data_IF_586901438735
#
_entry.id   IF_586901438735
#
_cell.length_a   1.000
_cell.length_b   1.000
_cell.length_c   1.000
_cell.angle_alpha   90.00
_cell.angle_beta   90.00
_cell.angle_gamma   90.00
#
_symmetry.space_group_name_H-M   'P 1'
#
loop_
_entity.id
_entity.type
_entity.pdbx_description
1 polymer ?
#
# COMPACT_ATOMS: atom_id res chain seq x y z
N UNK A 1 13.87 -5.81 -20.87
CA UNK A 1 14.68 -5.89 -19.43
C UNK A 1 15.54 -4.52 -18.97
N UNK A 2 16.70 -4.48 -19.63
CA UNK A 2 17.61 -3.42 -19.23
C UNK A 2 17.34 -1.90 -19.11
N UNK A 3 16.76 -1.90 -20.61
CA UNK A 3 16.07 -0.02 -20.73
C UNK A 3 15.24 0.31 -19.38
N UNK A 4 13.85 -0.34 -19.29
CA UNK A 4 12.94 -0.50 -17.63
C UNK A 4 13.68 -0.39 -16.20
N UNK A 5 15.27 -1.07 -16.32
CA UNK A 5 15.70 -1.49 -15.14
C UNK A 5 16.39 0.10 -15.38
N UNK A 6 16.83 0.45 -16.53
CA UNK A 6 17.47 1.66 -16.50
C UNK A 6 16.68 2.96 -15.75
N UNK A 7 15.71 3.16 -16.42
CA UNK A 7 14.56 3.79 -16.31
C UNK A 7 13.96 3.99 -14.51
N UNK A 8 13.41 2.80 -14.19
CA UNK A 8 13.83 2.71 -12.63
C UNK A 8 14.69 3.53 -12.12
N UNK A 9 15.78 2.61 -12.34
CA UNK A 9 17.01 3.34 -11.47
C UNK A 9 17.11 4.82 -11.27
N UNK A 10 16.81 5.74 -12.69
CA UNK A 10 16.92 6.69 -12.48
C UNK A 10 15.69 7.65 -11.65
N UNK A 11 14.74 7.38 -12.29
CA UNK A 11 13.63 7.78 -11.63
C UNK A 11 14.05 7.49 -9.48
N UNK A 12 14.67 6.32 -9.38
CA UNK A 12 15.03 6.16 -7.91
C UNK A 12 15.68 7.04 -7.38
N UNK A 13 16.53 7.63 -8.36
CA UNK A 13 17.82 8.09 -7.73
C UNK A 13 17.11 10.17 -7.62
N UNK A 14 16.36 10.33 -8.92
CA UNK A 14 15.59 11.68 -8.41
C UNK A 14 14.39 11.84 -7.67
N UNK A 15 14.22 10.85 -7.02
CA UNK A 15 13.16 10.83 -6.17
C UNK A 15 14.06 10.81 -4.65
N UNK A 16 14.96 10.29 -4.47
CA UNK A 16 16.33 10.61 -3.26
C UNK A 16 16.58 11.63 -3.60
N UNK A 17 16.98 12.27 -4.81
CA UNK A 17 17.56 13.59 -4.49
C UNK A 17 16.06 14.35 -4.27
N UNK A 18 15.12 14.70 -4.83
CA UNK A 18 14.08 15.35 -4.35
C UNK A 18 13.79 15.54 -2.94
N UNK A 19 13.62 13.85 -2.41
CA UNK A 19 13.66 13.89 -0.83
C UNK A 19 14.57 14.90 0.24
N UNK A 20 15.78 14.35 -0.63
CA UNK A 20 17.01 15.88 0.25
C UNK A 20 16.87 17.35 0.14
N UNK A 21 15.98 17.57 -1.42
CA UNK A 21 16.13 18.92 -0.88
C UNK A 21 14.99 19.33 -0.59
N UNK A 22 13.54 18.87 -0.58
CA UNK A 22 12.40 18.94 0.28
C UNK A 22 13.29 18.80 1.23
N UNK A 23 13.91 18.06 2.75
CA UNK A 23 14.41 17.89 3.70
C UNK A 23 15.21 19.17 3.68
N UNK A 24 15.96 19.74 3.14
CA UNK A 24 16.85 20.61 3.38
C UNK A 24 15.76 21.80 3.28
N UNK A 25 14.87 21.93 2.49
CA UNK A 25 13.79 23.12 2.68
C UNK A 25 12.83 23.70 3.39
N UNK A 26 12.67 22.52 4.22
CA UNK A 26 11.58 22.29 4.59
C UNK A 26 11.73 23.07 6.55
N UNK A 27 11.57 23.73 6.98
CA UNK A 27 11.72 24.28 8.51
C UNK A 27 11.25 23.20 9.24
N UNK A 28 12.59 23.44 10.39
CA UNK A 28 12.12 22.00 11.27
C UNK A 28 11.65 22.06 12.22
N UNK A 29 10.67 23.19 12.50
CA UNK A 29 9.52 23.04 13.30
C UNK A 29 8.37 23.51 12.41
N UNK A 30 8.38 22.67 11.34
CA UNK A 30 6.89 22.95 10.51
C UNK A 30 5.97 21.76 11.16
N UNK A 31 4.61 22.15 10.78
CA UNK A 31 3.49 21.92 11.18
C UNK A 31 2.33 22.16 10.03
N UNK A 32 1.11 21.45 10.18
CA UNK A 32 0.02 21.44 9.23
C UNK A 32 0.14 22.70 8.67
N UNK A 33 -0.73 23.55 10.22
CA UNK A 33 -0.89 25.15 9.47
C UNK A 33 0.18 26.01 8.27
N UNK A 34 1.52 25.50 8.91
CA UNK A 34 2.84 26.32 8.61
C UNK A 34 2.71 25.87 6.47
N UNK A 35 2.39 24.88 6.50
CA UNK A 35 2.59 23.87 5.33
C UNK A 35 1.01 24.02 4.61
N UNK A 36 0.20 24.91 5.43
CA UNK A 36 -1.48 25.10 4.61
C UNK A 36 -1.88 23.89 4.10
N UNK A 37 -1.94 22.87 5.19
CA UNK A 37 -2.57 21.53 5.38
C UNK A 37 -4.00 22.31 5.96
N UNK A 38 -5.23 21.80 5.69
CA UNK A 38 -6.97 21.73 6.16
C UNK A 38 -7.13 20.49 5.75
N UNK A 39 -8.04 20.52 6.84
CA UNK A 39 -9.57 18.88 6.66
C UNK A 39 -10.65 19.89 6.80
N UNK A 40 -11.17 19.91 5.77
CA UNK A 40 -13.25 20.06 5.79
C UNK A 40 -13.85 18.85 5.73
N UNK A 41 -14.43 18.05 6.85
CA UNK A 41 -16.13 17.40 6.93
C UNK A 41 -16.92 17.49 5.31
N UNK A 42 -17.15 16.41 4.79
CA UNK A 42 -18.52 16.82 3.74
C UNK A 42 -19.28 16.16 4.46
N UNK A 43 -20.66 15.90 4.64
CA UNK A 43 -21.68 15.24 4.65
C UNK A 43 -22.37 14.74 3.31
N UNK A 44 -22.76 13.91 3.19
CA UNK A 44 -23.95 13.38 2.18
C UNK A 44 -24.70 12.35 2.67
N UNK A 45 -25.88 12.73 3.28
CA UNK A 45 -26.81 11.36 3.12
C UNK A 45 -26.52 10.49 4.07
N UNK A 46 -25.76 10.46 5.56
CA UNK A 46 -25.62 9.15 6.16
C UNK A 46 -24.00 8.91 6.11
N UNK A 47 -23.54 9.17 5.14
CA UNK A 47 -21.70 9.16 5.08
C UNK A 47 -20.98 10.38 4.76
N UNK A 48 -20.29 10.73 5.61
CA UNK A 48 -19.21 11.69 5.42
C UNK A 48 -17.65 11.27 4.93
N UNK A 49 -17.24 12.50 4.23
CA UNK A 49 -15.94 12.39 3.68
C UNK A 49 -15.03 13.75 4.45
N UNK A 50 -13.50 13.35 4.69
CA UNK A 50 -12.91 14.57 5.02
C UNK A 50 -12.07 14.75 4.00
N UNK A 51 -12.02 16.21 3.54
CA UNK A 51 -11.20 16.22 2.62
C UNK A 51 -10.12 17.05 3.45
N UNK A 52 -8.95 16.53 2.88
CA UNK A 52 -7.48 17.45 3.29
C UNK A 52 -6.89 17.97 2.10
N UNK A 53 -6.94 19.37 2.00
CA UNK A 53 -6.18 20.01 1.14
C UNK A 53 -4.99 20.71 1.31
N UNK A 54 -3.90 19.96 0.68
CA UNK A 54 -2.46 20.76 1.12
C UNK A 54 -2.60 21.74 -0.18
N UNK A 55 -2.21 23.01 1.02
CA UNK A 55 -2.19 24.37 -0.10
C UNK A 55 -2.60 24.70 -1.63
N UNK A 56 -4.23 24.59 -1.28
CA UNK A 56 -5.06 25.12 -2.00
C UNK A 56 -4.82 24.09 -3.62
N UNK A 57 -3.67 22.85 -3.63
CA UNK A 57 -2.86 22.29 -4.71
C UNK A 57 -3.34 21.37 -5.12
N UNK A 58 -3.89 20.31 -3.82
CA UNK A 58 -3.95 18.95 -3.88
C UNK A 58 -4.48 18.55 -2.83
N UNK A 59 -6.00 17.32 -2.73
CA UNK A 59 -6.99 16.81 -2.38
C UNK A 59 -6.78 15.75 -2.29
N UNK A 60 -6.89 15.13 -0.82
CA UNK A 60 -7.29 13.94 -0.42
C UNK A 60 -8.46 13.44 -0.16
N UNK A 61 -9.00 12.02 -0.06
CA UNK A 61 -10.72 11.82 0.47
C UNK A 61 -10.13 11.37 0.87
N UNK A 62 -10.98 11.18 2.25
CA UNK A 62 -10.60 10.16 3.62
C UNK A 62 -11.98 10.06 4.21
N UNK A 63 -12.95 8.51 4.01
CA UNK A 63 -14.03 8.41 4.60
C UNK A 63 -13.99 8.77 6.70
N UNK A 64 -14.95 9.70 6.88
CA UNK A 64 -14.83 9.77 7.80
C UNK A 64 -14.73 9.31 9.22
N UNK A 65 -15.05 7.34 8.85
CA UNK A 65 -14.66 6.89 10.00
C UNK A 65 -13.45 6.29 9.98
N UNK A 66 -12.92 6.49 8.60
CA UNK A 66 -11.24 5.73 8.42
C UNK A 66 -10.84 7.02 9.29
N UNK A 67 -10.82 8.28 8.88
CA UNK A 67 -10.28 9.49 9.74
C UNK A 67 -10.08 9.60 11.12
N UNK A 68 -11.24 9.23 11.38
CA UNK A 68 -11.46 8.89 13.23
C UNK A 68 -10.70 7.34 13.42
N UNK A 69 -10.49 6.44 12.94
CA UNK A 69 -9.57 5.43 13.51
C UNK A 69 -8.27 5.69 12.92
N UNK A 70 -8.02 6.56 12.17
CA UNK A 70 -6.56 7.45 12.06
C UNK A 70 -5.79 8.04 13.04
N UNK A 71 -6.41 8.51 13.42
CA UNK A 71 -7.08 10.08 14.37
C UNK A 71 -6.33 9.15 16.02
N UNK A 72 -7.19 7.98 16.05
CA UNK A 72 -7.26 7.62 17.60
C UNK A 72 -5.86 6.71 17.12
N UNK A 73 -5.53 6.37 16.29
CA UNK A 73 -4.06 4.98 16.26
C UNK A 73 -2.90 6.65 16.02
N UNK A 74 -3.18 7.62 15.54
CA UNK A 74 -2.13 8.57 15.15
C UNK A 74 -0.61 8.32 16.68
N UNK A 75 0.50 8.59 16.32
CA UNK A 75 1.64 8.16 17.56
C UNK A 75 2.46 9.22 17.06
N UNK A 76 2.32 10.07 15.84
CA UNK A 76 3.31 11.29 15.55
C UNK A 76 3.64 12.04 16.13
N UNK A 77 3.75 13.36 15.75
CA UNK A 77 4.05 14.73 16.05
C UNK A 77 2.81 15.67 15.86
N UNK A 78 2.01 15.61 17.10
CA UNK A 78 0.39 16.12 17.09
C UNK A 78 -0.30 17.39 16.49
N UNK A 79 0.73 18.26 15.79
CA UNK A 79 0.76 19.43 14.80
C UNK A 79 0.72 19.11 13.65
N UNK A 80 1.39 17.39 13.28
CA UNK A 80 1.85 17.43 11.68
C UNK A 80 0.50 15.92 11.43
N UNK A 81 -0.37 15.74 11.82
CA UNK A 81 -1.54 14.86 11.94
C UNK A 81 -2.33 14.96 10.37
N UNK A 82 -2.42 16.30 10.09
CA UNK A 82 -3.17 16.32 8.70
C UNK A 82 -2.51 15.95 7.37
N UNK A 83 -1.11 16.28 7.76
CA UNK A 83 0.18 15.78 6.56
C UNK A 83 0.78 14.35 6.51
N UNK A 84 0.81 13.72 7.95
CA UNK A 84 0.27 12.46 7.57
C UNK A 84 -0.75 11.53 7.18
N UNK A 85 -1.96 11.80 7.41
CA UNK A 85 -3.35 11.64 6.83
C UNK A 85 -2.96 11.64 5.34
N UNK A 86 -2.81 13.39 4.62
CA UNK A 86 -2.60 13.29 3.73
C UNK A 86 -1.10 12.20 3.02
N UNK A 87 0.27 12.27 3.51
CA UNK A 87 0.77 11.70 3.02
C UNK A 87 0.53 10.01 2.35
N UNK A 88 -0.03 9.37 3.80
CA UNK A 88 -0.40 7.88 4.02
C UNK A 88 -1.71 7.50 2.74
N UNK A 89 -2.43 8.66 2.25
CA UNK A 89 -3.60 8.57 1.94
C UNK A 89 -2.88 8.34 -0.13
N UNK A 90 -2.06 9.73 -0.34
CA UNK A 90 -1.28 10.05 -1.58
C UNK A 90 -0.39 8.85 -2.00
N UNK A 91 0.34 7.93 -0.81
CA UNK A 91 1.06 6.93 -0.97
C UNK A 91 0.34 5.33 -1.30
N UNK A 92 -0.76 5.26 -0.79
CA UNK A 92 -1.53 4.42 -1.05
C UNK A 92 -2.64 4.49 -2.34
N UNK A 93 -3.35 5.46 -2.27
CA UNK A 93 -3.40 6.32 -3.61
C UNK A 93 -2.58 5.77 -4.94
N UNK A 94 -1.42 6.44 -4.99
CA UNK A 94 -0.55 5.88 -6.06
C UNK A 94 -0.18 4.44 -6.14
N UNK A 95 -0.42 3.49 -5.28
CA UNK A 95 -0.25 2.10 -5.19
C UNK A 95 -1.09 1.97 -6.19
N UNK A 96 -2.43 2.05 -5.15
CA UNK A 96 -3.86 1.73 -5.95
C UNK A 96 -3.46 2.14 -7.42
N UNK A 97 -3.37 3.57 -7.99
CA UNK A 97 -3.49 3.53 -9.37
C UNK A 97 -2.37 2.46 -10.20
N UNK A 98 -1.93 2.06 -9.69
CA UNK A 98 -0.75 0.99 -10.06
C UNK A 98 -1.87 -0.58 -10.28
N UNK A 99 -1.94 -0.38 -9.05
CA UNK A 99 -2.57 -2.03 -9.17
C UNK A 99 -4.49 -2.17 -9.36
N UNK A 100 -4.74 -1.12 -9.85
CA UNK A 100 -6.53 -1.02 -9.96
C UNK A 100 -6.86 -2.03 -11.26
N UNK A 101 -7.93 -2.26 -11.07
CA UNK A 101 -8.19 -3.41 -12.08
C UNK A 101 -7.39 -4.23 -12.20
N UNK A 102 -6.54 -4.68 -11.77
CA UNK A 102 -5.74 -6.07 -11.39
C UNK A 102 -6.06 -6.95 -10.19
N UNK A 103 -5.67 -8.11 -10.06
CA UNK A 103 -6.13 -9.34 -8.99
C UNK A 103 -5.24 -8.71 -7.85
N UNK A 104 -3.99 -7.60 -7.91
CA UNK A 104 -3.27 -7.41 -6.79
C UNK A 104 -4.39 -6.26 -5.79
N UNK A 105 -5.37 -5.65 -6.46
CA UNK A 105 -6.19 -4.73 -5.97
C UNK A 105 -7.41 -5.17 -5.26
N UNK A 106 -7.03 -6.47 -4.54
CA UNK A 106 -8.04 -7.55 -3.63
C UNK A 106 -7.84 -7.51 -2.20
N UNK A 107 -9.13 -7.40 -1.46
CA UNK A 107 -9.04 -7.53 0.36
C UNK A 107 -9.98 -8.59 0.72
N UNK A 108 -9.41 -8.91 1.95
CA UNK A 108 -11.23 -9.57 2.54
C UNK A 108 -11.63 -8.58 2.79
N UNK A 109 -12.50 -9.62 2.93
CA UNK A 109 -14.11 -8.51 3.13
C UNK A 109 -13.86 -7.72 4.54
N UNK A 110 -14.80 -6.90 5.26
CA UNK A 110 -14.77 -7.14 6.69
C UNK A 110 -15.84 -7.84 7.34
N UNK A 111 -16.50 -8.39 6.62
CA UNK A 111 -17.27 -9.21 7.45
C UNK A 111 -16.33 -10.48 7.71
N UNK A 112 -15.51 -11.12 6.50
CA UNK A 112 -14.62 -11.84 6.65
C UNK A 112 -13.98 -11.73 7.81
N UNK A 113 -13.10 -10.06 7.83
CA UNK A 113 -12.19 -9.86 8.76
C UNK A 113 -12.89 -9.95 10.09
N UNK A 114 -14.01 -9.81 10.46
CA UNK A 114 -14.83 -9.79 11.54
C UNK A 114 -14.82 -11.42 12.28
N UNK A 115 -15.40 -11.98 11.37
CA UNK A 115 -15.28 -13.59 11.23
C UNK A 115 -14.05 -14.08 11.61
N UNK A 116 -12.99 -13.91 11.12
CA UNK A 116 -11.76 -14.21 11.51
C UNK A 116 -11.41 -13.69 13.30
N UNK A 117 -11.51 -12.53 13.24
CA UNK A 117 -11.19 -12.17 15.06
C UNK A 117 -12.26 -12.94 15.72
N UNK A 118 -13.44 -13.31 15.10
CA UNK A 118 -14.06 -13.75 16.27
C UNK A 118 -13.81 -15.40 16.36
N UNK A 119 -13.83 -16.19 15.04
CA UNK A 119 -13.66 -17.80 14.91
C UNK A 119 -12.20 -18.05 15.46
N UNK A 120 -11.08 -17.10 14.49
CA UNK A 120 -9.97 -17.47 14.66
C UNK A 120 -8.62 -17.06 15.48
N UNK A 121 -9.51 -15.85 16.31
CA UNK A 121 -8.92 -15.04 17.36
C UNK A 121 -7.60 -14.14 17.01
N UNK A 122 -7.90 -13.73 15.36
CA UNK A 122 -7.42 -12.56 14.76
C UNK A 122 -7.33 -11.03 15.39
N UNK A 123 -5.96 -11.15 15.80
CA UNK A 123 -5.04 -9.50 16.16
C UNK A 123 -4.53 -8.68 15.75
N UNK A 124 -3.96 -9.70 14.25
CA UNK A 124 -2.55 -8.34 13.40
C UNK A 124 -3.39 -9.59 11.75
N UNK A 125 -3.02 -8.45 10.70
CA UNK A 125 -3.14 -8.28 9.82
C UNK A 125 -1.92 -8.16 8.86
N UNK A 126 -1.43 -9.33 7.81
CA UNK A 126 -0.53 -8.75 7.15
C UNK A 126 -0.50 -8.12 5.87
N UNK A 127 0.13 -7.56 5.22
CA UNK A 127 0.48 -6.98 3.86
C UNK A 127 -1.31 -5.81 3.96
N UNK A 128 -1.70 -4.94 4.73
CA UNK A 128 -2.61 -3.84 4.72
C UNK A 128 -2.54 -2.65 5.17
N UNK A 129 -3.03 -2.08 4.81
CA UNK A 129 -2.72 -0.50 4.67
C UNK A 129 -3.21 0.14 5.68
N UNK A 130 -3.42 1.52 6.80
CA UNK A 130 -3.81 2.01 7.84
C UNK A 130 -5.31 2.52 7.83
N UNK A 131 -5.29 2.56 6.24
CA UNK A 131 -6.47 3.02 5.50
C UNK A 131 -7.71 1.70 5.61
N UNK A 132 -7.58 0.40 5.43
CA UNK A 132 -8.44 -0.76 5.29
C UNK A 132 -8.43 -1.78 6.79
N UNK A 133 -7.26 -1.64 7.25
CA UNK A 133 -7.23 -2.36 8.77
C UNK A 133 -8.33 -2.26 9.18
N UNK A 134 -8.58 -3.98 10.23
CA UNK A 134 -10.17 -3.98 10.97
C UNK A 134 -9.57 -3.66 12.22
N UNK A 135 -10.35 -3.04 12.57
CA UNK A 135 -10.41 -2.36 13.82
C UNK A 135 -9.63 -1.99 14.52
N UNK A 136 -9.14 -2.69 15.74
CA UNK A 136 -7.70 -2.39 16.48
C UNK A 136 -6.77 -3.25 16.02
N UNK A 137 -6.72 -3.76 14.85
CA UNK A 137 -5.61 -5.27 14.67
C UNK A 137 -4.44 -4.17 14.49
N UNK A 138 -3.15 -5.16 14.86
CA UNK A 138 -1.94 -4.51 14.75
C UNK A 138 -2.06 -4.81 13.07
N UNK A 139 -1.29 -3.66 12.39
CA UNK A 139 -0.95 -4.43 10.87
C UNK A 139 0.86 -4.12 10.17
N UNK A 140 0.84 -5.19 9.47
CA UNK A 140 1.91 -4.71 8.61
C UNK A 140 2.13 -4.34 7.27
N UNK A 141 2.32 -3.07 7.38
CA UNK A 141 2.25 -2.37 5.78
C UNK A 141 3.22 -2.56 5.18
N UNK A 142 3.31 -1.18 3.64
CA UNK A 142 3.84 -1.82 2.75
C UNK A 142 4.99 -0.36 2.71
N UNK A 143 4.36 0.56 3.24
CA UNK A 143 4.81 2.21 3.18
C UNK A 143 5.73 2.28 5.11
N UNK A 144 6.57 1.81 5.50
CA UNK A 144 7.02 1.86 6.90
C UNK A 144 7.22 3.33 7.43
N UNK A 145 7.65 4.17 6.43
CA UNK A 145 7.57 5.38 6.51
C UNK A 145 6.69 6.23 6.92
N UNK A 146 5.53 5.84 6.62
CA UNK A 146 4.19 6.32 7.03
C UNK A 146 2.94 5.41 7.00
N UNK A 147 3.46 4.27 7.51
CA UNK A 147 2.44 3.71 8.51
C UNK A 147 2.99 3.64 9.83
N UNK A 148 3.93 3.60 10.16
CA UNK A 148 4.60 3.52 11.38
C UNK A 148 3.34 5.09 12.74
N UNK A 149 3.40 5.97 12.05
CA UNK A 149 3.41 6.92 12.57
C UNK A 149 1.44 6.49 12.91
N UNK A 150 0.87 5.73 12.34
CA UNK A 150 -0.20 5.22 12.49
C UNK A 150 -0.64 3.44 13.39
N UNK A 151 0.36 3.17 13.63
CA UNK A 151 0.95 1.88 14.67
C UNK A 151 1.16 0.75 13.21
N UNK A 152 1.45 0.84 12.00
CA UNK A 152 2.14 0.17 11.44
C UNK A 152 3.35 -0.45 11.86
N UNK A 153 3.28 -2.03 11.80
CA UNK A 153 4.49 -2.31 12.00
C UNK A 153 5.54 -2.92 10.83
N UNK A 154 6.76 -2.82 10.96
CA UNK A 154 7.60 -2.86 9.47
C UNK A 154 7.01 -4.10 8.55
N UNK A 155 7.61 -4.21 7.26
CA UNK A 155 7.34 -5.04 6.03
C UNK A 155 7.37 -6.77 6.94
N UNK A 156 6.64 -7.71 7.07
CA UNK A 156 6.41 -8.76 7.38
C UNK A 156 7.43 -9.75 6.10
N UNK A 157 8.76 -10.27 6.32
CA UNK A 157 9.46 -10.68 5.68
C UNK A 157 10.95 -10.51 5.18
N UNK A 158 11.32 -9.12 5.81
CA UNK A 158 12.64 -8.73 5.53
C UNK A 158 13.29 -8.96 6.63
N UNK A 159 14.40 -9.12 5.92
CA UNK A 159 15.10 -10.36 7.31
C UNK A 159 15.89 -9.52 8.50
N UNK A 160 16.15 -8.35 8.27
CA UNK A 160 16.52 -7.00 9.29
C UNK A 160 15.54 -6.31 10.17
N UNK A 161 14.70 -7.33 11.17
CA UNK A 161 14.33 -5.80 12.14
C UNK A 161 12.82 -5.46 11.86
N UNK A 162 11.65 -5.77 12.65
CA UNK A 162 10.61 -5.48 12.67
C UNK A 162 9.36 -6.22 13.69
N UNK A 163 8.88 -6.78 12.40
CA UNK A 163 7.44 -7.59 13.47
C UNK A 163 7.68 -8.89 13.66
N UNK A 164 9.22 -9.23 13.40
CA UNK A 164 9.79 -10.42 13.97
C UNK A 164 9.62 -10.29 15.60
N UNK A 165 10.18 -9.07 16.15
CA UNK A 165 9.99 -8.90 17.81
C UNK A 165 8.94 -9.23 18.23
N UNK A 166 7.87 -8.07 17.89
CA UNK A 166 6.45 -7.95 18.22
C UNK A 166 5.65 -9.69 18.33
N UNK A 167 6.11 -11.00 17.39
CA UNK A 167 5.50 -11.87 17.50
C UNK A 167 6.16 -12.47 17.90
N UNK A 168 7.79 -12.41 18.36
CA UNK A 168 8.26 -13.67 19.25
C UNK A 168 8.57 -13.00 20.45
N UNK A 169 7.81 -11.83 21.02
CA UNK A 169 7.55 -11.54 22.50
C UNK A 169 6.62 -11.92 22.94
N UNK A 170 5.13 -12.03 21.94
CA UNK A 170 4.28 -12.67 22.77
C UNK A 170 3.18 -13.37 22.00
N UNK A 171 3.67 -14.09 20.85
CA UNK A 171 2.88 -14.78 20.30
C UNK A 171 1.63 -13.92 19.53
N UNK A 172 1.06 -14.40 18.51
CA UNK A 172 -0.35 -13.77 18.16
C UNK A 172 -1.20 -14.44 17.02
N UNK A 173 -2.09 -14.41 16.72
CA UNK A 173 -3.26 -15.30 15.86
C UNK A 173 -3.06 -14.06 14.51
N UNK A 174 -2.79 -14.01 13.10
CA UNK A 174 -2.74 -13.55 11.82
C UNK A 174 -2.96 -13.69 10.76
N UNK A 175 -4.08 -13.22 10.10
CA UNK A 175 -4.79 -12.85 9.12
C UNK A 175 -3.65 -12.68 7.92
N UNK A 176 -3.16 -13.65 7.00
CA UNK A 176 -3.04 -13.07 5.69
C UNK A 176 -3.29 -13.77 4.51
N UNK A 177 -3.26 -12.55 3.70
CA UNK A 177 -3.65 -12.74 2.35
C UNK A 177 -2.39 -12.05 1.21
N UNK A 178 -1.71 -13.03 0.99
CA UNK A 178 -0.27 -12.20 0.57
C UNK A 178 -0.86 -11.88 -1.41
N UNK A 179 0.18 -11.31 -1.58
CA UNK A 179 0.09 -10.32 -2.98
C UNK A 179 0.08 -11.60 -4.15
N UNK A 180 -0.74 -11.31 -5.08
CA UNK A 180 -0.97 -11.93 -6.15
C UNK A 180 0.07 -12.50 -6.80
N UNK A 181 1.48 -12.93 -6.66
CA UNK A 181 2.83 -13.57 -6.99
C UNK A 181 3.58 -14.48 -6.28
N UNK A 182 3.89 -15.98 -6.92
CA UNK A 182 4.26 -17.01 -6.46
C UNK A 182 5.58 -16.51 -5.46
N UNK A 183 6.36 -15.95 -6.26
CA UNK A 183 8.06 -15.53 -5.47
C UNK A 183 7.52 -15.00 -3.95
N UNK A 184 6.61 -13.87 -3.91
CA UNK A 184 6.48 -13.31 -2.50
C UNK A 184 5.58 -14.11 -1.73
N UNK A 185 4.53 -15.01 -2.16
CA UNK A 185 3.90 -16.35 -1.50
C UNK A 185 5.09 -16.99 -1.02
N UNK A 186 5.52 -17.49 -1.55
CA UNK A 186 6.74 -18.44 -1.19
C UNK A 186 7.14 -17.61 -0.14
N UNK A 187 7.46 -16.10 -0.29
CA UNK A 187 9.14 -15.43 0.75
C UNK A 187 8.18 -15.39 1.91
N UNK A 188 7.01 -15.54 1.82
CA UNK A 188 5.49 -15.24 3.28
C UNK A 188 5.47 -16.25 3.55
N UNK A 189 5.21 -17.81 2.91
CA UNK A 189 5.37 -18.91 3.72
C UNK A 189 6.49 -19.36 4.37
N UNK A 190 7.93 -19.09 3.77
CA UNK A 190 9.04 -19.87 4.12
C UNK A 190 9.19 -19.00 5.65
N UNK A 191 9.14 -18.04 5.69
CA UNK A 191 8.99 -16.80 6.90
C UNK A 191 7.63 -17.51 7.96
N UNK A 192 6.64 -17.48 7.72
CA UNK A 192 5.62 -18.34 8.36
C UNK A 192 6.34 -19.39 9.22
N UNK A 193 6.42 -20.63 8.06
CA UNK A 193 7.67 -21.63 8.73
C UNK A 193 8.20 -21.17 9.73
N UNK A 194 9.15 -20.66 9.43
CA UNK A 194 10.55 -20.20 10.25
C UNK A 194 9.95 -19.50 11.88
N UNK A 195 8.81 -18.81 11.72
CA UNK A 195 8.16 -18.25 12.35
C UNK A 195 7.11 -19.54 13.76
N UNK A 196 6.69 -20.12 12.84
CA UNK A 196 5.89 -21.90 13.66
C UNK A 196 6.66 -22.55 13.82
N UNK A 197 8.16 -22.58 13.88
CA UNK A 197 9.10 -23.20 14.60
C UNK A 197 9.62 -23.17 15.95
N UNK A 198 8.96 -21.56 16.10
CA UNK A 198 9.50 -20.64 17.51
C UNK A 198 8.21 -20.97 18.37
N UNK A 199 8.91 -21.29 20.09
CA UNK A 199 8.24 -22.20 20.64
C UNK A 199 6.96 -20.85 21.24
N UNK A 200 6.91 -19.49 20.24
CA UNK A 200 5.78 -18.75 20.99
C UNK A 200 4.53 -19.40 20.35
N UNK A 201 3.29 -18.90 20.91
CA UNK A 201 1.94 -19.32 20.51
C UNK A 201 1.82 -18.47 19.23
N UNK A 202 1.60 -19.45 18.34
CA UNK A 202 1.44 -18.67 16.89
C UNK A 202 -0.04 -19.53 16.17
N UNK A 203 -0.28 -18.56 15.28
CA UNK A 203 -1.46 -18.88 14.29
C UNK A 203 -1.59 -18.20 13.50
N UNK A 204 -1.82 -18.28 11.88
CA UNK A 204 -1.84 -18.05 10.89
C UNK A 204 -3.15 -18.86 10.16
N UNK A 205 -4.41 -17.46 9.68
CA UNK A 205 -4.89 -18.15 8.82
C UNK A 205 -4.72 -17.12 7.48
N UNK A 206 -4.37 -18.10 6.51
CA UNK A 206 -4.20 -17.80 5.16
C UNK A 206 -4.84 -17.96 3.96
N UNK A 207 -5.32 -16.97 3.10
CA UNK A 207 -5.99 -17.29 2.05
C UNK A 207 -5.20 -16.85 0.50
N UNK A 208 -4.90 -18.12 0.18
CA UNK A 208 -3.87 -17.76 -0.92
C UNK A 208 -4.59 -17.88 -2.16
N UNK A 209 -4.85 -17.13 -2.98
CA UNK A 209 -5.48 -17.22 -4.73
C UNK A 209 -4.29 -18.48 -5.63
N UNK A 210 -5.22 -18.47 -6.43
CA UNK A 210 -4.36 -19.72 -7.23
C UNK A 210 -3.33 -18.93 -7.85
N UNK A 211 -3.12 -17.38 -8.34
CA UNK A 211 -2.00 -16.48 -8.81
C UNK A 211 -1.16 -16.37 -7.77
N UNK A 212 -0.90 -17.01 -6.20
CA UNK A 212 0.00 -17.23 -5.32
C UNK A 212 0.89 -18.52 -5.92
N UNK A 213 -0.02 -19.60 -6.75
CA UNK A 213 0.87 -20.69 -6.98
C UNK A 213 1.23 -20.64 -8.70
N UNK A 214 2.55 -21.26 -9.28
CA UNK A 214 2.97 -21.57 -10.23
C UNK A 214 2.21 -22.07 -11.09
N UNK A 215 1.88 -21.77 -12.51
CA UNK A 215 1.09 -22.53 -13.30
C UNK A 215 -0.39 -23.61 -12.58
N UNK A 216 -1.11 -22.29 -11.76
CA UNK A 216 -2.55 -22.58 -11.57
C UNK A 216 -3.35 -22.35 -12.48
N UNK A 217 -4.00 -23.67 -13.14
CA UNK A 217 -4.99 -23.69 -14.28
C UNK A 217 -6.32 -24.23 -13.43
N UNK A 218 -6.28 -24.63 -12.31
CA UNK A 218 -7.67 -25.08 -11.61
C UNK A 218 -7.71 -24.26 -10.43
N UNK A 219 -8.27 -24.63 -9.39
CA UNK A 219 -8.53 -24.10 -8.02
C UNK A 219 -7.37 -24.96 -7.19
N UNK A 220 -6.59 -24.23 -6.15
CA UNK A 220 -5.33 -24.59 -5.95
C UNK A 220 -6.08 -25.87 -4.54
N UNK A 221 -5.38 -26.76 -4.69
CA UNK A 221 -5.54 -28.10 -3.42
C UNK A 221 -4.24 -27.68 -2.34
N UNK A 222 -4.31 -28.83 -1.60
CA UNK A 222 -3.41 -28.74 -0.45
C UNK A 222 -1.95 -29.64 -1.26
N UNK A 223 -2.38 -30.21 -2.14
CA UNK A 223 -1.14 -30.96 -3.11
C UNK A 223 -0.05 -29.73 -3.75
N UNK A 224 -0.38 -28.53 -3.93
CA UNK A 224 -0.02 -27.44 -4.73
C UNK A 224 1.04 -26.52 -3.47
N UNK A 225 0.66 -27.25 -2.19
CA UNK A 225 1.37 -26.40 -1.06
C UNK A 225 2.78 -26.08 -1.42
N UNK A 226 3.51 -27.21 -1.18
CA UNK A 226 4.77 -27.78 -1.75
C UNK A 226 5.46 -27.02 -2.92
N UNK A 227 4.76 -26.39 -3.64
CA UNK A 227 5.11 -25.19 -4.59
C UNK A 227 5.61 -23.70 -4.30
N UNK A 228 5.07 -23.30 -2.61
CA UNK A 228 5.37 -22.35 -2.16
C UNK A 228 6.34 -22.58 -1.46
N UNK A 229 6.88 -23.81 -0.48
CA UNK A 229 7.59 -24.55 0.02
C UNK A 229 8.04 -25.37 0.43
N UNK A 230 8.80 -25.98 -0.23
CA UNK A 230 8.90 -28.28 -0.11
C UNK A 230 8.59 -28.13 0.94
N UNK A 231 9.15 -27.80 2.38
CA UNK A 231 8.60 -28.17 3.87
C UNK A 231 6.60 -28.69 4.16
N UNK A 232 5.84 -27.52 3.37
CA UNK A 232 4.73 -27.78 2.96
C UNK A 232 3.87 -29.19 2.74
N UNK A 233 4.79 -29.97 1.98
CA UNK A 233 4.06 -31.61 1.87
C UNK A 233 4.03 -32.43 2.91
N UNK A 234 4.70 -32.24 4.07
CA UNK A 234 4.66 -32.83 5.23
C UNK A 234 4.34 -32.15 6.54
N UNK A 235 4.33 -30.99 6.23
CA UNK A 235 4.40 -29.88 7.24
C UNK A 235 3.21 -30.44 8.22
N UNK A 236 3.75 -30.13 10.03
CA UNK A 236 3.12 -30.72 10.83
C UNK A 236 1.99 -29.33 11.73
N UNK A 237 2.16 -28.53 11.11
CA UNK A 237 1.78 -27.25 11.54
C UNK A 237 0.49 -26.77 10.83
N UNK A 238 0.02 -27.33 9.48
CA UNK A 238 -1.33 -27.28 9.19
C UNK A 238 -2.23 -27.93 9.89
N UNK A 239 -3.66 -27.23 10.17
CA UNK A 239 -4.41 -27.71 10.89
C UNK A 239 -5.60 -27.84 10.23
N UNK A 240 -6.03 -27.30 9.17
CA UNK A 240 -6.85 -27.33 8.37
C UNK A 240 -6.68 -26.66 6.96
N UNK A 241 -7.35 -27.33 5.65
CA UNK A 241 -6.70 -26.69 4.34
C UNK A 241 -8.19 -27.01 3.76
N UNK A 242 -9.07 -25.89 3.01
CA UNK A 242 -9.94 -25.55 2.65
C UNK A 242 -10.06 -25.25 0.93
N UNK A 243 -10.29 -25.90 -0.30
CA UNK A 243 -10.04 -25.29 -1.29
C UNK A 243 -11.90 -25.02 -1.65
N UNK A 244 -11.24 -23.35 -2.26
CA UNK A 244 -12.20 -22.82 -2.68
C UNK A 244 -12.61 -22.28 -4.05
N UNK A 245 -13.79 -23.12 -4.97
CA UNK A 245 -13.57 -22.50 -6.26
C UNK A 245 -13.77 -21.33 -6.66
N UNK A 246 -13.37 -21.30 -7.81
CA UNK A 246 -13.73 -19.98 -8.93
C UNK A 246 -15.66 -19.76 -8.60
N UNK A 247 -15.85 -18.78 -8.79
CA UNK A 247 -16.89 -18.41 -8.19
C UNK A 247 -18.16 -18.59 -6.86
N UNK A 248 -17.08 -19.37 -6.08
CA UNK A 248 -17.65 -20.05 -4.43
C UNK A 248 -17.39 -18.34 -3.54
N UNK A 249 -17.09 -17.56 -3.96
CA UNK A 249 -15.89 -16.22 -2.82
C UNK A 249 -15.83 -15.23 -3.96
N UNK A 250 -15.77 -14.21 -2.46
CA UNK A 250 -16.05 -13.33 -2.77
C UNK A 250 -14.70 -12.08 -2.64
N UNK A 251 -14.39 -11.06 -3.12
CA UNK A 251 -13.40 -10.05 -2.80
C UNK A 251 -13.56 -8.88 -2.90
N UNK A 252 -13.26 -7.95 -1.97
CA UNK A 252 -12.96 -6.64 -2.39
C UNK A 252 -12.21 -5.89 -2.59
N UNK A 253 -12.74 -4.90 -3.81
CA UNK A 253 -11.48 -3.90 -4.63
C UNK A 253 -11.67 -2.48 -4.50
N UNK A 254 -10.76 -1.64 -4.14
CA UNK A 254 -11.24 -0.16 -4.45
C UNK A 254 -11.35 0.32 -3.15
N UNK A 255 -11.83 1.66 -2.97
CA UNK A 255 -11.72 2.33 -1.87
C UNK A 255 -12.61 2.33 -0.71
N UNK A 256 -12.52 2.71 0.91
CA UNK A 256 -13.42 2.09 1.39
C UNK A 256 -13.83 1.01 1.87
N UNK A 257 -15.52 0.72 1.68
CA UNK A 257 -15.96 -0.35 1.28
C UNK A 257 -15.97 -1.40 0.08
N UNK A 258 -15.64 -0.70 -0.43
CA UNK A 258 -14.79 -1.40 -1.80
C UNK A 258 -16.28 -1.85 -2.46
N UNK A 259 -15.98 -2.31 -3.63
CA UNK A 259 -16.49 -3.47 -4.46
C UNK A 259 -16.41 -4.40 -4.24
N UNK A 260 -17.56 -5.00 -3.76
CA UNK A 260 -17.44 -6.69 -4.31
C UNK A 260 -17.59 -7.57 -5.41
N UNK A 261 -16.48 -7.98 -5.43
CA UNK A 261 -16.50 -8.67 -6.98
C UNK A 261 -16.05 -10.30 -6.66
N UNK A 262 -17.07 -11.02 -7.12
CA UNK A 262 -16.61 -12.56 -7.40
C UNK A 262 -15.71 -12.80 -7.83
N UNK A 263 -14.58 -13.89 -7.08
CA UNK A 263 -13.00 -14.34 -7.59
C UNK A 263 -13.34 -15.01 -8.42
N UNK A 264 -12.95 -14.84 -9.85
CA UNK A 264 -13.03 -15.65 -11.04
C UNK A 264 -11.69 -17.10 -10.90
N UNK A 265 -10.78 -16.78 -10.08
CA UNK A 265 -10.07 -18.06 -9.42
C UNK A 265 -10.34 -17.99 -8.20
N UNK A 266 -9.54 -20.17 -8.38
CA UNK A 266 -9.80 -20.61 -7.05
C UNK A 266 -9.24 -20.32 -6.24
N UNK A 267 -9.05 -20.15 -4.76
CA UNK A 267 -8.28 -20.06 -3.57
C UNK A 267 -7.79 -20.99 -2.85
N UNK A 268 -7.21 -21.08 -1.91
CA UNK A 268 -7.42 -22.38 -0.67
C UNK A 268 -7.21 -21.73 0.76
N UNK A 269 -7.81 -21.78 1.52
CA UNK A 269 -7.72 -21.54 2.54
C UNK A 269 -6.90 -22.13 4.03
N UNK A 270 -6.14 -21.52 4.44
CA UNK A 270 -5.12 -23.08 5.49
C UNK A 270 -4.76 -22.07 6.80
N UNK A 271 -4.87 -22.89 7.38
CA UNK A 271 -4.94 -22.46 8.51
C UNK A 271 -3.85 -23.44 9.11
N UNK A 272 -3.05 -22.68 10.11
CA UNK A 272 -1.25 -23.29 10.54
C UNK A 272 -1.33 -22.64 11.73
N UNK A 273 -0.93 -23.45 12.79
CA UNK A 273 -0.59 -23.16 14.11
C UNK A 273 0.42 -24.21 14.69
N UNK A 274 1.39 -23.92 15.34
CA UNK A 274 2.48 -24.83 16.10
C UNK A 274 1.18 -25.06 17.62
N UNK A 275 1.86 -25.83 18.14
CA UNK A 275 0.97 -26.64 19.77
C UNK A 275 0.62 -25.38 20.36
N UNK A 276 1.68 -24.68 20.89
CA UNK A 276 1.55 -23.39 21.80
C UNK A 276 0.37 -22.46 21.24
N UNK A 277 0.20 -22.12 19.90
CA UNK A 277 -1.04 -21.67 19.23
C UNK A 277 -2.33 -22.11 18.88
N UNK A 278 -1.98 -23.46 18.86
CA UNK A 278 -3.49 -24.51 18.68
C UNK A 278 -3.74 -24.44 20.42
N UNK A 279 -3.18 -24.67 21.18
CA UNK A 279 -3.95 -24.19 22.92
C UNK A 279 -4.20 -23.05 23.33
N UNK A 280 -3.57 -21.53 22.90
CA UNK A 280 -4.17 -20.47 22.73
C UNK A 280 -4.89 -19.87 22.17
N UNK A 281 -5.21 -20.37 21.03
CA UNK A 281 -5.90 -19.67 19.68
C UNK A 281 -6.78 -21.10 19.09
N UNK A 282 -7.53 -21.97 20.17
CA UNK A 282 -8.40 -22.62 19.43
C UNK A 282 -9.13 -22.73 18.14
N UNK A 283 -9.14 -23.48 17.09
CA UNK A 283 -10.01 -23.33 16.10
C UNK A 283 -10.38 -24.57 16.29
N UNK A 284 -12.36 -24.72 15.88
CA UNK A 284 -12.64 -26.13 15.33
C UNK A 284 -13.23 -25.91 13.80
N UNK A 285 -13.60 -27.04 13.86
CA UNK A 285 -14.45 -27.12 12.24
C UNK A 285 -15.75 -26.21 11.79
N UNK A 286 -16.43 -25.88 12.90
CA UNK A 286 -17.66 -25.04 13.00
C UNK A 286 -17.01 -23.83 12.42
N UNK A 287 -15.87 -23.33 13.33
CA UNK A 287 -14.89 -21.65 12.85
C UNK A 287 -14.84 -21.59 11.57
N UNK A 288 -13.67 -22.88 11.33
CA UNK A 288 -13.40 -23.31 10.10
C UNK A 288 -14.46 -23.17 9.05
N UNK A 289 -15.41 -23.40 9.18
CA UNK A 289 -16.81 -23.37 8.02
C UNK A 289 -17.55 -22.35 7.83
N UNK A 290 -17.53 -21.31 8.91
CA UNK A 290 -18.44 -19.80 9.65
C UNK A 290 -17.21 -18.83 8.98
N UNK A 291 -15.69 -19.16 8.87
CA UNK A 291 -14.56 -18.15 8.28
C UNK A 291 -14.58 -18.62 6.68
N UNK A 292 -15.39 -19.70 5.93
CA UNK A 292 -15.46 -20.11 4.94
C UNK A 292 -16.59 -19.80 4.15
N UNK A 293 -17.62 -20.16 4.71
CA UNK A 293 -18.88 -18.89 4.62
C UNK A 293 -19.43 -17.41 4.82
N UNK A 294 -18.12 -17.11 5.22
CA UNK A 294 -18.26 -15.48 5.64
C UNK A 294 -17.09 -14.71 4.13
N UNK A 295 -16.92 -15.91 2.99
CA UNK A 295 -16.38 -15.26 2.07
C UNK A 295 -17.42 -15.33 1.10
N UNK A 296 -18.52 -16.46 0.82
CA UNK A 296 -19.47 -16.71 0.23
C UNK A 296 -19.85 -15.65 -0.58
N UNK A 297 -20.05 -15.83 -1.96
CA UNK A 297 -21.26 -14.79 -2.56
C UNK A 297 -22.47 -14.60 -2.13
N UNK A 298 -23.17 -14.90 -1.36
CA UNK A 298 -24.48 -15.06 -1.04
C UNK A 298 -24.46 -14.45 0.98
N UNK A 299 -23.11 -14.09 0.84
CA UNK A 299 -23.11 -13.62 2.22
C UNK A 299 -23.62 -12.33 2.96
N UNK A 300 -24.52 -12.22 2.77
CA UNK A 300 -25.59 -10.93 3.39
C UNK A 300 -24.96 -10.83 4.73
N UNK A 301 -24.23 -9.75 5.26
CA UNK A 301 -23.49 -9.40 5.96
C UNK A 301 -24.61 -8.56 6.58
N UNK A 302 -25.35 -9.50 7.81
CA UNK A 302 -26.32 -8.84 8.93
C UNK A 302 -26.05 -8.03 9.79
N UNK A 303 -26.79 -6.86 9.04
CA UNK A 303 -25.95 -5.31 9.79
C UNK A 303 -25.35 -5.05 11.59
N UNK A 304 -25.13 -6.11 12.11
CA UNK A 304 -24.06 -5.69 12.75
C UNK A 304 -23.01 -5.04 12.64
N UNK A 305 -22.91 -3.38 12.91
CA UNK A 305 -21.94 -2.59 12.41
C UNK A 305 -21.92 -2.97 14.23
N UNK A 306 -21.07 -3.48 14.15
CA UNK A 306 -20.11 -4.10 16.05
C UNK A 306 -19.53 -2.89 16.14
N UNK A 307 -20.46 -1.97 17.40
CA UNK A 307 -19.87 -1.24 18.38
C UNK A 307 -18.02 -2.03 18.65
N UNK A 308 -17.24 -1.43 18.78
CA UNK A 308 -16.16 -2.01 19.13
C UNK A 308 -16.31 -2.97 20.14
N UNK A 309 -16.78 -4.26 19.84
CA UNK A 309 -16.47 -4.91 21.91
C UNK A 309 -15.08 -4.16 22.48
N UNK A 310 -15.42 -3.70 23.64
CA UNK A 310 -14.41 -3.55 24.62
C UNK A 310 -13.45 -4.18 24.66
N UNK A 311 -11.77 -3.36 23.80
CA UNK A 311 -11.00 -4.09 23.59
C UNK A 311 -10.85 -4.66 25.23
N UNK A 312 -10.53 -6.21 25.26
CA UNK A 312 -9.73 -7.10 26.48
C UNK A 312 -8.31 -6.34 26.05
N UNK A 313 -7.95 -5.60 26.81
CA UNK A 313 -6.80 -4.59 26.80
C UNK A 313 -5.54 -5.27 26.74
N UNK A 314 -5.41 -6.40 25.77
CA UNK A 314 -3.96 -6.51 25.40
C UNK A 314 -3.72 -5.40 24.36
N UNK A 315 -3.55 -4.37 24.88
CA UNK A 315 -2.39 -3.24 24.48
C UNK A 315 -1.23 -4.26 24.64
N UNK A 316 -0.61 -5.11 24.11
CA UNK A 316 0.68 -5.64 23.89
C UNK A 316 1.26 -4.30 23.68
N UNK A 317 2.11 -4.24 24.26
CA UNK A 317 2.57 -2.68 24.70
C UNK A 317 3.70 -2.78 23.63
N UNK A 318 3.69 -2.60 21.99
CA UNK A 318 4.82 -3.41 21.47
C UNK A 318 5.92 -1.53 21.01
N UNK A 319 5.22 -0.87 21.93
CA UNK A 319 5.83 0.56 21.18
C UNK A 319 6.85 1.84 22.56
N UNK A 320 7.37 0.26 23.68
CA UNK A 320 7.40 1.13 24.74
C UNK A 320 8.96 1.43 24.60
N UNK A 321 10.05 1.87 23.89
CA UNK A 321 11.43 2.83 24.36
C UNK A 321 11.06 3.94 24.85
N UNK A 322 11.57 4.27 26.21
CA UNK A 322 12.08 5.13 26.75
C UNK A 322 12.03 6.46 26.61
N UNK A 323 11.26 7.31 26.50
CA UNK A 323 11.74 9.05 26.21
C UNK A 323 11.30 9.28 27.98
N UNK A 324 12.76 10.07 28.49
CA UNK A 324 12.32 10.64 29.77
C UNK A 324 11.64 11.81 29.79
N UNK A 325 10.54 12.32 30.62
CA UNK A 325 9.77 13.39 30.76
C UNK A 325 10.44 15.18 31.37
N UNK A 326 10.25 16.03 30.23
CA UNK A 326 9.46 17.12 30.15
C UNK A 326 8.74 17.53 30.63
N UNK A 327 8.96 18.32 31.85
CA UNK A 327 8.18 18.97 32.44
C UNK A 327 7.08 19.60 31.97
N UNK A 328 5.79 19.31 32.71
CA UNK A 328 4.06 20.08 32.60
C UNK A 328 4.22 21.48 32.74
N UNK A 329 3.25 22.23 31.62
CA UNK A 329 3.33 23.46 31.36
C UNK A 329 1.93 24.09 30.78
N UNK A 330 0.50 24.54 31.41
CA UNK A 330 -1.08 24.36 31.52
C UNK A 330 -1.61 24.37 30.54
N UNK A 331 -2.74 24.18 30.61
CA UNK A 331 -3.74 23.99 30.31
C UNK A 331 -4.60 25.34 30.05
N UNK A 332 -4.87 25.61 28.12
CA UNK A 332 -5.86 26.21 27.67
C UNK A 332 -6.68 25.55 27.61
N UNK A 333 -7.49 27.02 27.38
CA UNK A 333 -9.56 26.10 27.36
C UNK A 333 -9.47 26.80 25.72
N UNK A 334 -10.61 25.59 25.04
CA UNK A 334 -11.13 25.82 23.49
C UNK A 334 -11.59 27.39 23.40
N UNK A 335 -11.17 27.64 22.07
CA UNK A 335 -11.62 28.57 21.88
C UNK A 335 -12.32 28.34 19.87
N UNK A 336 -13.76 28.41 19.87
CA UNK A 336 -14.13 28.37 18.25
C UNK A 336 -13.38 29.53 17.52
N UNK A 337 -13.15 29.49 16.27
CA UNK A 337 -12.93 30.27 15.46
C UNK A 337 -13.29 30.35 14.36
N UNK A 338 -14.56 31.42 13.93
CA UNK A 338 -15.74 30.98 12.96
C UNK A 338 -14.39 31.84 11.56
N UNK A 339 -14.60 31.48 10.16
CA UNK A 339 -13.63 32.24 9.40
C UNK A 339 -12.98 33.68 9.38
N UNK A 340 -12.16 33.71 8.63
CA UNK A 340 -11.88 34.85 8.13
C UNK A 340 -11.00 34.29 6.72
N UNK A 341 -11.48 35.05 5.56
CA UNK A 341 -10.90 35.42 4.66
C UNK A 341 -9.90 36.03 4.34
N UNK A 342 -8.36 35.09 3.80
CA UNK A 342 -7.07 35.89 3.55
C UNK A 342 -7.09 35.47 2.09
N UNK A 343 -5.99 36.26 1.08
CA UNK A 343 -6.19 36.22 0.29
C UNK A 343 -4.90 35.53 -0.14
N UNK A 344 -4.35 34.63 -0.99
CA UNK A 344 -3.14 34.00 -1.30
C UNK A 344 -2.39 34.41 -2.48
N UNK A 345 -1.38 35.19 -1.55
CA UNK A 345 -0.22 35.14 -2.32
C UNK A 345 0.81 34.06 -2.93
N UNK A 346 0.84 33.87 -4.13
CA UNK A 346 1.28 33.30 -5.54
C UNK A 346 2.74 33.23 -4.91
N UNK A 347 3.68 32.41 -4.30
CA UNK A 347 5.12 33.01 -4.39
C UNK A 347 5.89 31.60 -5.71
N UNK A 348 5.92 31.99 -6.84
CA UNK A 348 6.64 31.00 -8.05
C UNK A 348 8.17 31.23 -7.65
N UNK A 349 8.41 30.45 -7.18
CA UNK A 349 10.46 29.99 -6.80
C UNK A 349 11.07 29.60 -7.79
N UNK A 350 11.26 30.53 -9.09
CA UNK A 350 12.33 30.15 -10.15
C UNK A 350 13.97 29.72 -9.45
N UNK A 351 14.68 29.02 -9.47
CA UNK A 351 15.92 28.48 -9.16
C UNK A 351 16.85 28.77 -10.59
N UNK A 352 17.69 29.99 -10.15
CA UNK A 352 19.20 29.87 -10.70
C UNK A 352 20.42 29.59 -10.00
N UNK A 353 21.40 28.64 -9.97
CA UNK A 353 22.20 28.46 -9.25
C UNK A 353 23.39 28.56 -10.13
N UNK A 354 24.91 28.44 -9.62
CA UNK A 354 26.01 28.56 -10.18
C UNK A 354 26.18 26.80 -9.47
N UNK A 355 27.17 26.03 -10.43
CA UNK A 355 28.06 24.81 -9.95
C UNK A 355 29.05 25.43 -8.98
N UNK A 356 29.45 24.77 -8.03
CA UNK A 356 31.21 23.67 -8.08
C UNK A 356 31.31 22.58 -7.10
N UNK A 357 32.52 21.91 -7.42
CA UNK A 357 32.78 20.40 -7.04
C UNK A 357 33.25 20.09 -6.07
N UNK A 358 33.04 18.87 -5.70
CA UNK A 358 34.04 17.98 -4.64
C UNK A 358 34.16 16.86 -3.95
N UNK A 359 34.56 15.82 -4.66
CA UNK A 359 34.72 14.66 -2.87
C UNK A 359 34.01 13.32 -3.66
N UNK A 360 35.26 12.57 -4.32
CA UNK A 360 34.74 11.07 -4.53
C UNK A 360 35.30 10.20 -3.14
N UNK A 361 34.78 9.13 -2.93
CA UNK A 361 34.80 8.16 -1.91
C UNK A 361 34.44 6.71 -3.16
N UNK A 362 35.30 6.04 -3.94
CA UNK A 362 35.78 5.16 -4.47
C UNK A 362 35.39 3.91 -3.48
N UNK A 363 34.24 2.93 -3.53
CA UNK A 363 34.69 1.31 -2.74
C UNK A 363 33.73 0.53 -3.80
N UNK A 364 34.31 0.08 -4.79
CA UNK A 364 34.32 -0.99 -5.48
C UNK A 364 35.71 -1.50 -6.62
N UNK A 365 36.63 -2.00 -6.39
CA UNK A 365 37.78 -2.66 -6.96
C UNK A 365 37.09 -4.03 -7.68
N UNK A 366 36.97 -3.45 -8.87
CA UNK A 366 36.52 -4.65 -9.56
C UNK A 366 37.86 -5.47 -10.16
N UNK A 367 38.18 -6.72 -10.11
CA UNK A 367 39.19 -7.54 -10.69
C UNK A 367 39.05 -7.16 -12.11
N UNK A 368 39.93 -7.22 -12.51
CA UNK A 368 40.81 -6.79 -13.77
C UNK A 368 40.94 -8.39 -14.72
N UNK A 369 40.17 -8.64 -15.39
CA UNK A 369 40.70 -9.78 -16.44
C UNK A 369 40.37 -8.92 -17.55
N UNK A 370 41.75 -8.94 -18.39
CA UNK A 370 41.52 -8.37 -19.95
C UNK A 370 41.46 -9.42 -21.06
N UNK A 371 41.02 -8.89 -21.89
CA UNK A 371 41.39 -9.25 -23.08
C UNK A 371 40.68 -8.00 -24.13
N UNK A 372 41.61 -7.62 -24.82
CA UNK A 372 40.81 -6.29 -25.90
C UNK A 372 40.86 -7.10 -26.83
N UNK A 373 39.60 -6.44 -28.33
CA UNK A 373 40.35 -5.32 -29.51
C UNK A 373 38.55 -5.48 -30.07
N UNK A 374 39.32 -4.15 -31.05
CA UNK A 374 38.22 -3.76 -32.21
C UNK A 374 37.00 -3.47 -31.29
N UNK A 375 36.97 -2.13 -32.17
CA UNK A 375 35.36 -1.18 -32.12
C UNK A 375 35.16 -1.49 -33.72
N UNK A 376 33.80 -0.99 -33.55
CA UNK A 376 32.99 -0.32 -34.36
C UNK A 376 31.63 0.41 -33.51
N UNK A 377 31.65 2.03 -33.41
CA UNK A 377 30.68 2.52 -33.06
C UNK A 377 29.28 2.21 -34.19
N UNK A 378 28.31 1.47 -33.49
CA UNK A 378 26.96 1.18 -34.44
C UNK A 378 26.32 2.25 -34.54
N UNK A 379 25.98 3.28 -35.24
CA UNK A 379 25.14 4.19 -35.96
C UNK A 379 23.85 3.42 -35.67
N UNK A 380 22.45 3.62 -34.69
CA UNK A 380 21.58 2.43 -34.58
C UNK A 380 20.44 3.50 -34.79
N UNK A 381 20.67 4.75 -35.67
CA UNK A 381 19.41 5.35 -36.03
C UNK A 381 18.53 5.11 -36.94
N UNK A 382 19.01 4.02 -37.81
CA UNK A 382 18.41 3.22 -39.48
C UNK A 382 17.78 2.34 -38.90
N UNK A 383 17.95 1.68 -37.58
CA UNK A 383 17.08 0.71 -37.14
C UNK A 383 15.84 1.10 -36.41
N UNK A 384 15.37 2.35 -36.72
CA UNK A 384 14.25 2.54 -36.01
C UNK A 384 12.87 2.84 -37.07
N UNK A 385 13.29 2.87 -38.53
CA UNK A 385 12.53 2.95 -39.52
C UNK A 385 11.85 1.52 -39.95
N UNK A 386 12.00 0.44 -39.22
CA UNK A 386 11.27 -0.98 -39.54
C UNK A 386 10.67 -1.53 -38.63
N UNK A 387 10.22 -0.67 -37.72
CA UNK A 387 9.17 -0.88 -36.37
C UNK A 387 8.03 -0.27 -36.87
N UNK A 388 6.76 -1.28 -37.44
CA UNK A 388 5.66 -1.00 -38.24
C UNK A 388 5.04 -0.90 -36.83
N UNK A 389 4.38 0.79 -36.66
CA UNK A 389 3.61 0.80 -35.68
C UNK A 389 2.18 0.71 -35.64
N UNK A 390 1.52 -0.49 -36.30
CA UNK A 390 0.04 -1.01 -36.97
C UNK A 390 -1.07 -1.55 -35.92
N UNK A 391 0.00 -2.11 -35.12
CA UNK A 391 -1.33 -2.59 -33.94
C UNK A 391 -2.00 -1.24 -33.14
N UNK A 392 -2.57 -0.18 -33.04
CA UNK A 392 -3.20 0.62 -32.64
C UNK A 392 -4.00 1.60 -33.31
N UNK A 393 -4.63 1.23 -34.92
CA UNK A 393 -5.12 1.80 -35.27
C UNK A 393 -6.35 0.40 -35.87
N UNK A 394 -7.09 -0.20 -35.60
CA UNK A 394 -8.47 -0.44 -35.81
C UNK A 394 -9.58 -0.16 -35.04
N UNK A 395 -10.23 0.59 -35.73
CA UNK A 395 -12.04 1.19 -35.53
C UNK A 395 -12.58 0.98 -34.32
N UNK A 396 -13.19 2.08 -33.69
CA UNK A 396 -14.26 2.70 -33.55
C UNK A 396 -14.33 4.10 -32.71
N UNK A 397 -15.42 4.50 -34.00
CA UNK A 397 -15.62 6.48 -34.28
C UNK A 397 -16.21 6.51 -32.64
N UNK A 398 -15.64 7.49 -32.11
CA UNK A 398 -15.80 9.13 -31.27
C UNK A 398 -14.50 9.90 -31.69
N UNK A 399 -15.49 11.00 -32.02
CA UNK A 399 -14.44 12.55 -31.94
C UNK A 399 -14.04 12.74 -31.15
N UNK A 400 -12.74 12.79 -31.09
CA UNK A 400 -11.58 13.32 -29.96
C UNK A 400 -11.19 14.46 -30.39
N UNK A 401 -11.33 15.78 -29.73
CA UNK A 401 -10.38 17.25 -30.50
C UNK A 401 -9.56 16.88 -29.77
N UNK A 402 -8.62 16.98 -30.46
CA UNK A 402 -7.01 17.11 -29.70
C UNK A 402 -6.48 18.36 -29.11
N UNK A 403 -7.54 19.88 -28.91
CA UNK A 403 -7.19 20.83 -28.46
C UNK A 403 -7.49 20.62 -27.18
N UNK A 404 -7.95 19.76 -26.37
CA UNK A 404 -7.69 19.96 -24.76
C UNK A 404 -6.78 19.54 -23.94
N UNK A 405 -5.93 19.01 -24.43
CA UNK A 405 -4.13 18.89 -23.74
C UNK A 405 -3.48 19.66 -23.78
N UNK A 406 -3.94 21.50 -24.07
CA UNK A 406 -3.07 22.34 -23.91
C UNK A 406 -3.68 23.47 -22.81
N UNK A 407 -3.92 22.79 -21.64
CA UNK A 407 -4.06 23.83 -20.27
C UNK A 407 -3.65 23.06 -19.02
N UNK A 408 -2.41 22.63 -19.18
CA UNK A 408 -0.79 23.06 -18.43
C UNK A 408 -0.50 23.70 -18.54
N UNK A 409 0.36 24.85 -18.47
CA UNK A 409 1.06 25.92 -18.89
C UNK A 409 1.96 25.79 -17.94
N UNK A 410 3.22 25.43 -18.69
CA UNK A 410 4.68 25.53 -18.57
C UNK A 410 5.17 26.20 -20.02
N UNK A 411 5.47 27.56 -19.70
CA UNK A 411 5.14 27.89 -21.23
C UNK A 411 6.42 28.07 -21.74
N UNK A 412 6.46 27.62 -23.03
CA UNK A 412 7.73 28.14 -24.24
C UNK A 412 7.42 29.49 -24.81
N UNK A 413 8.75 30.73 -24.72
CA UNK A 413 8.36 31.94 -25.23
C UNK A 413 7.96 31.75 -26.82
N UNK A 414 7.77 33.03 -27.17
CA UNK A 414 7.24 33.05 -28.28
C UNK A 414 8.34 33.47 -29.58
N UNK A 415 8.88 32.76 -30.88
CA UNK A 415 10.13 33.20 -31.98
C UNK A 415 8.71 34.01 -32.71
N UNK A 416 9.57 35.14 -32.98
CA UNK A 416 9.00 36.02 -33.80
C UNK A 416 9.28 35.81 -35.48
N UNK A 417 8.26 35.83 -36.42
CA UNK A 417 8.64 35.41 -38.07
C UNK A 417 6.93 35.67 -38.57
N UNK A 418 7.31 36.72 -39.16
CA UNK A 418 5.80 36.92 -40.09
C UNK A 418 5.89 36.19 -41.48
N UNK A 419 5.12 36.09 -42.31
CA UNK A 419 4.57 36.13 -43.12
C UNK A 419 3.31 35.88 -43.72
N UNK A 420 2.93 36.59 -44.16
CA UNK A 420 1.44 36.51 -45.52
C UNK A 420 1.24 35.13 -46.07
N UNK A 421 -0.37 35.57 -46.77
CA UNK A 421 -1.17 35.51 -47.08
C UNK A 421 -1.20 34.00 -47.86
N UNK A 422 -2.54 33.53 -47.86
CA UNK A 422 -3.01 32.41 -49.38
C UNK A 422 -4.47 32.16 -48.94
N UNK A 423 -5.40 32.65 -49.92
CA UNK A 423 -7.14 31.87 -50.22
C UNK A 423 -6.64 30.75 -50.65
N UNK A 424 -7.96 29.67 -50.51
CA UNK A 424 -8.54 28.85 -51.33
C UNK A 424 -9.00 27.61 -50.27
N UNK A 425 -10.72 27.45 -50.56
CA UNK A 425 -11.47 27.29 -51.48
C UNK A 425 -11.55 26.09 -51.92
N UNK A 426 -12.61 25.39 -51.14
CA UNK A 426 -12.91 24.23 -51.73
C UNK A 426 -12.98 22.59 -52.37
N UNK A 427 -12.69 21.75 -52.22
CA UNK A 427 -12.97 20.58 -52.67
C UNK A 427 -12.93 19.32 -51.91
#
# INVERSE_FOLDING_TARGET
GSRMAVLCQTLAKEIVQFRVTCKEQTPNDWNDISMNVTATEMSNGGSGVVVINWAGSSESYVPSNVYHTLRSRYRGIPNRFLSAVFAVSKCYEAKRSIIAGTSMDIRLSPSTLSTLVRCAHVTMELWVEPLTVFGNNAFCGIFPDVDQVFGGLPPFGKEEEGVGDALLQHGGSVALMPPFESTTASVYMRNILNWLDKGVPLSFALILPAECFRESISAPTISDLPQLDPRLGHCMYIRSVESLNAGQHSFHSGDGEGLSSVSQSGSLFVLMQNDAGSARFPVVESSVSNIIHSMGVNHISTGEIGSPVPASTCYADFTQEQTLPYAAAPTVASAEISGLSGVATHNNFRLDQPKRPGGRSRIFELVEDGDDDNGNDVDVSDMLDTLNVSMFQSNSSQHYDPETISLMGIGGTPFNGSSQKGAGRFG
#
